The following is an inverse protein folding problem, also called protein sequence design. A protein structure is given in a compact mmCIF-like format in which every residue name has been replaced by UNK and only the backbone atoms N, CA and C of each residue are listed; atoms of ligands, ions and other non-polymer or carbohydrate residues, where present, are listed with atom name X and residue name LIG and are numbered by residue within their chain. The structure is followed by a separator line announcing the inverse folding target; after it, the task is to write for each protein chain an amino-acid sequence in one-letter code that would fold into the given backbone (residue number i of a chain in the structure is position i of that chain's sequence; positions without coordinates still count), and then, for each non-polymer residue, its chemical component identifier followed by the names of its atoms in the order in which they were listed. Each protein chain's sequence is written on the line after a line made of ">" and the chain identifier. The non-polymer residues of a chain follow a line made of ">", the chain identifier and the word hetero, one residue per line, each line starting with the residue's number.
data_IF_561893847156
#
_entry.id   IF_561893847156
#
_cell.length_a   1.000
_cell.length_b   1.000
_cell.length_c   1.000
_cell.angle_alpha   90.00
_cell.angle_beta   90.00
_cell.angle_gamma   90.00
#
_symmetry.space_group_name_H-M   'P 1'
#
loop_
_entity.id
_entity.type
_entity.pdbx_description
1 polymer ?
#
# COMPACT_ATOMS: atom_id res chain seq x y z
N UNK A 1 0.70 -29.02 -5.94
CA UNK A 1 0.97 -27.96 -5.82
C UNK A 1 2.30 -28.41 -5.22
N UNK A 2 3.48 -28.70 -5.34
CA UNK A 2 4.44 -29.47 -4.77
C UNK A 2 5.32 -28.23 -3.83
N UNK A 3 5.43 -28.22 -2.68
CA UNK A 3 5.99 -27.13 -1.70
C UNK A 3 7.21 -26.46 -2.69
N UNK A 4 7.58 -26.86 -3.13
CA UNK A 4 9.05 -25.85 -4.02
C UNK A 4 8.05 -24.81 -5.44
N UNK A 5 7.03 -25.23 -5.79
CA UNK A 5 6.30 -24.93 -6.69
C UNK A 5 5.41 -23.58 -6.20
N UNK A 6 5.15 -23.24 -4.89
CA UNK A 6 4.36 -22.60 -4.35
C UNK A 6 5.49 -21.39 -3.66
N UNK A 7 6.50 -21.67 -3.40
CA UNK A 7 7.81 -20.94 -3.14
C UNK A 7 8.15 -20.28 -4.08
N UNK A 8 8.55 -20.68 -5.38
CA UNK A 8 8.88 -20.08 -6.66
C UNK A 8 7.84 -18.73 -6.90
N UNK A 9 6.80 -19.04 -7.09
CA UNK A 9 5.58 -18.81 -6.88
C UNK A 9 5.28 -17.21 -5.98
N UNK A 10 5.67 -17.24 -4.62
CA UNK A 10 5.61 -16.72 -3.75
C UNK A 10 6.58 -15.38 -4.15
N UNK A 11 8.03 -16.07 -4.47
CA UNK A 11 9.50 -15.12 -4.57
C UNK A 11 8.84 -14.48 -5.74
N UNK A 12 8.40 -15.18 -6.94
CA UNK A 12 8.13 -14.31 -8.46
C UNK A 12 6.91 -13.41 -8.37
N UNK A 13 6.33 -13.63 -7.66
CA UNK A 13 5.06 -12.52 -7.40
C UNK A 13 5.67 -12.05 -6.36
N UNK A 14 6.12 -11.84 -5.45
CA UNK A 14 7.07 -10.91 -4.40
C UNK A 14 7.91 -10.04 -4.93
N UNK A 15 8.92 -10.29 -5.79
CA UNK A 15 9.63 -10.01 -6.85
C UNK A 15 8.93 -8.75 -7.67
N UNK A 16 7.93 -9.36 -7.92
CA UNK A 16 7.24 -8.31 -8.89
C UNK A 16 6.92 -7.14 -8.06
N UNK A 17 6.00 -7.07 -7.30
CA UNK A 17 5.68 -6.52 -6.19
C UNK A 17 6.89 -5.38 -5.97
N UNK A 18 7.58 -5.72 -5.33
CA UNK A 18 8.48 -4.98 -4.80
C UNK A 18 9.28 -4.10 -5.99
N UNK A 19 9.72 -4.64 -7.03
CA UNK A 19 10.29 -4.35 -8.29
C UNK A 19 9.41 -2.97 -8.70
N UNK A 20 8.14 -3.12 -8.80
CA UNK A 20 7.11 -2.09 -9.60
C UNK A 20 6.55 -1.34 -8.23
N UNK A 21 6.60 -1.11 -7.32
CA UNK A 21 6.38 -0.13 -6.40
C UNK A 21 7.52 0.53 -6.08
N UNK A 22 8.88 0.15 -6.38
CA UNK A 22 9.97 0.47 -6.49
C UNK A 22 10.39 1.65 -7.06
N UNK A 23 9.67 1.10 -8.41
CA UNK A 23 9.66 2.21 -10.10
C UNK A 23 8.75 3.18 -9.96
N UNK A 24 7.67 2.95 -9.19
CA UNK A 24 6.27 3.66 -8.99
C UNK A 24 7.30 5.08 -8.06
N UNK A 25 7.75 4.56 -6.83
CA UNK A 25 8.54 5.61 -5.75
C UNK A 25 9.71 6.35 -6.48
N UNK A 26 10.59 6.36 -7.36
CA UNK A 26 11.69 6.43 -8.38
C UNK A 26 10.79 7.82 -9.54
N UNK A 27 9.75 7.02 -10.29
CA UNK A 27 9.21 7.96 -11.38
C UNK A 27 8.47 8.69 -10.62
N UNK A 28 7.73 8.69 -9.96
CA UNK A 28 6.57 9.59 -8.48
C UNK A 28 7.71 11.20 -8.97
N UNK A 29 8.42 11.10 -8.04
CA UNK A 29 9.01 12.33 -7.72
C UNK A 29 10.46 13.20 -9.20
N UNK A 30 10.97 12.20 -10.15
CA UNK A 30 11.51 12.59 -11.28
C UNK A 30 9.93 13.22 -12.34
N UNK A 31 9.17 12.84 -11.87
CA UNK A 31 7.84 13.15 -12.68
C UNK A 31 7.83 14.94 -12.43
N UNK A 32 7.20 14.72 -11.06
CA UNK A 32 7.13 15.78 -10.02
C UNK A 32 8.30 17.07 -10.29
N UNK A 33 9.02 16.36 -10.41
CA UNK A 33 10.44 17.69 -10.14
C UNK A 33 11.06 18.02 -11.10
N UNK A 34 10.51 16.94 -12.45
CA UNK A 34 10.73 17.08 -13.98
C UNK A 34 10.81 18.66 -14.46
N UNK A 35 9.17 19.45 -14.06
CA UNK A 35 8.80 21.16 -14.49
C UNK A 35 10.28 21.76 -13.89
N UNK A 36 10.66 21.22 -12.57
CA UNK A 36 11.33 22.29 -12.07
C UNK A 36 12.62 22.30 -12.47
N UNK A 37 13.29 21.29 -12.76
CA UNK A 37 14.54 20.96 -12.58
C UNK A 37 15.62 21.34 -14.38
N UNK A 38 14.32 22.08 -15.11
CA UNK A 38 14.26 22.69 -16.76
C UNK A 38 14.78 24.08 -16.58
N UNK A 39 14.98 24.25 -15.10
CA UNK A 39 14.83 26.18 -14.65
C UNK A 39 16.25 26.70 -15.15
N UNK A 40 16.94 27.10 -16.59
CA UNK A 40 16.86 27.99 -17.35
C UNK A 40 15.72 29.29 -16.64
N UNK A 41 15.65 29.81 -15.22
CA UNK A 41 14.48 30.58 -14.56
C UNK A 41 15.03 31.76 -15.43
N UNK A 42 14.68 32.01 -16.67
CA UNK A 42 14.26 32.96 -17.22
C UNK A 42 13.52 34.33 -16.82
N UNK A 43 14.23 35.22 -15.71
CA UNK A 43 13.56 35.76 -14.68
C UNK A 43 12.79 36.91 -15.34
N UNK A 44 12.14 36.88 -17.03
CA UNK A 44 11.08 37.81 -17.38
C UNK A 44 10.04 36.73 -17.82
N UNK A 45 9.38 35.85 -17.45
CA UNK A 45 8.24 35.30 -17.63
C UNK A 45 7.36 34.46 -16.34
N UNK A 46 6.45 35.65 -16.54
CA UNK A 46 5.41 35.31 -15.58
C UNK A 46 4.66 33.84 -15.98
N UNK A 47 5.63 32.62 -15.21
CA UNK A 47 4.82 31.38 -15.84
C UNK A 47 3.30 31.37 -14.98
N UNK A 48 2.70 30.96 -15.71
CA UNK A 48 0.94 30.79 -15.25
C UNK A 48 1.15 29.69 -14.04
N UNK A 49 0.41 29.97 -12.78
CA UNK A 49 0.38 29.16 -11.63
C UNK A 49 -0.26 28.21 -11.61
N UNK A 50 -0.83 27.60 -12.65
CA UNK A 50 -1.58 26.40 -12.92
C UNK A 50 -0.27 25.55 -13.44
N UNK A 51 1.14 25.79 -14.38
CA UNK A 51 1.84 24.96 -15.18
C UNK A 51 2.79 24.33 -13.73
N UNK A 52 2.17 23.47 -12.80
CA UNK A 52 2.30 22.64 -11.62
C UNK A 52 1.87 21.11 -11.83
N UNK A 53 2.99 20.35 -11.30
CA UNK A 53 2.72 19.21 -11.13
C UNK A 53 1.71 19.04 -10.29
N UNK A 54 0.42 18.21 -10.30
CA UNK A 54 -0.86 17.81 -9.03
C UNK A 54 -0.61 16.44 -8.46
N UNK A 55 -0.52 16.31 -7.21
CA UNK A 55 -0.38 14.83 -6.87
C UNK A 55 -1.50 14.52 -6.90
N UNK A 56 -2.75 14.66 -6.26
CA UNK A 56 -4.05 14.58 -6.98
C UNK A 56 -4.61 13.81 -8.15
N UNK A 57 -3.96 14.46 -9.26
CA UNK A 57 -3.97 14.56 -10.25
C UNK A 57 -3.37 12.57 -10.32
N UNK A 58 -1.97 12.63 -9.84
CA UNK A 58 -1.70 11.12 -9.79
C UNK A 58 -2.52 9.94 -9.74
N UNK A 59 -3.50 10.24 -8.46
CA UNK A 59 -5.15 9.40 -7.81
C UNK A 59 -5.79 9.18 -8.96
N UNK A 60 -6.22 10.31 -9.17
CA UNK A 60 -7.72 10.44 -10.58
C UNK A 60 -7.03 9.57 -11.73
N UNK A 61 -5.67 9.82 -12.38
CA UNK A 61 -5.18 9.16 -13.19
C UNK A 61 -5.25 8.00 -13.40
N UNK A 62 -4.56 7.29 -11.79
CA UNK A 62 -4.35 5.24 -11.79
C UNK A 62 -5.56 5.58 -12.07
N UNK A 63 -6.99 5.84 -11.55
CA UNK A 63 -8.36 5.49 -10.87
C UNK A 63 -8.89 5.46 -12.76
N UNK A 64 -8.43 6.18 -13.11
CA UNK A 64 -8.93 6.39 -14.60
C UNK A 64 -8.61 5.14 -15.57
N UNK A 65 -7.14 4.55 -15.90
CA UNK A 65 -6.10 4.06 -16.34
C UNK A 65 -6.34 2.75 -15.89
N UNK A 66 -6.87 2.14 -14.33
CA UNK A 66 -6.72 1.08 -13.99
C UNK A 66 -8.35 0.53 -14.42
N UNK A 67 -9.08 1.47 -14.15
CA UNK A 67 -10.88 1.22 -14.38
C UNK A 67 -10.85 0.99 -16.00
N UNK A 68 -10.14 1.53 -16.92
CA UNK A 68 -10.42 1.62 -18.30
C UNK A 68 -9.51 -0.06 -18.79
N UNK A 69 -8.31 0.07 -18.11
CA UNK A 69 -7.53 -1.07 -18.32
C UNK A 69 -8.47 -2.45 -18.29
N UNK A 70 -8.74 -2.37 -16.89
CA UNK A 70 -9.38 -3.63 -16.52
C UNK A 70 -11.10 -3.71 -17.05
N UNK A 71 -11.82 -2.70 -17.09
CA UNK A 71 -12.93 -2.84 -18.05
C UNK A 71 -12.43 -3.26 -19.33
N UNK A 72 -11.51 -3.20 -19.98
CA UNK A 72 -11.41 -3.35 -21.53
C UNK A 72 -11.17 -5.05 -21.28
N UNK A 73 -10.55 -5.32 -20.36
CA UNK A 73 -10.00 -7.08 -19.88
C UNK A 73 -11.02 -7.28 -19.52
N UNK A 74 -12.06 -7.12 -18.95
CA UNK A 74 -13.42 -7.66 -18.30
C UNK A 74 -14.30 -7.41 -19.54
N UNK A 75 -14.39 -6.91 -20.70
CA UNK A 75 -15.02 -7.09 -22.02
C UNK A 75 -14.52 -7.87 -22.69
N UNK A 76 -13.68 -7.88 -23.20
CA UNK A 76 -12.74 -9.09 -23.59
C UNK A 76 -13.32 -10.60 -22.88
N UNK A 77 -13.15 -10.78 -22.03
CA UNK A 77 -13.61 -11.73 -21.35
C UNK A 77 -14.84 -12.21 -21.57
N UNK A 78 -15.67 -11.28 -21.03
CA UNK A 78 -17.31 -11.52 -21.47
C UNK A 78 -17.45 -11.88 -23.20
N UNK A 79 -17.19 -11.36 -24.12
CA UNK A 79 -16.76 -11.50 -25.23
C UNK A 79 -16.25 -13.05 -26.08
N UNK A 80 -15.03 -12.87 -25.78
CA UNK A 80 -14.22 -14.36 -26.02
C UNK A 80 -14.37 -15.68 -24.98
N UNK A 81 -15.05 -15.50 -24.19
CA UNK A 81 -14.82 -16.39 -22.96
C UNK A 81 -15.81 -16.12 -22.35
N UNK A 82 -17.11 -16.21 -22.13
CA UNK A 82 -18.66 -15.82 -21.65
C UNK A 82 -18.52 -16.91 -20.37
N UNK A 83 -17.72 -17.87 -20.45
CA UNK A 83 -17.99 -19.30 -19.35
C UNK A 83 -17.48 -18.75 -17.93
N UNK A 84 -16.36 -18.21 -18.41
CA UNK A 84 -15.37 -17.74 -17.23
C UNK A 84 -15.81 -16.60 -16.16
N UNK A 85 -16.90 -15.79 -16.32
CA UNK A 85 -17.72 -14.53 -15.27
C UNK A 85 -18.82 -15.80 -15.16
N UNK A 86 -19.39 -16.31 -14.01
CA UNK A 86 -20.54 -16.97 -13.89
C UNK A 86 -21.20 -15.86 -12.54
N UNK A 87 -22.34 -16.55 -12.19
CA UNK A 87 -23.49 -15.65 -11.84
C UNK A 87 -22.69 -15.92 -10.39
N UNK A 88 -21.66 -16.85 -9.94
CA UNK A 88 -21.12 -16.63 -8.76
C UNK A 88 -20.63 -15.07 -8.76
N UNK A 89 -19.79 -14.45 -9.87
CA UNK A 89 -19.21 -13.05 -9.92
C UNK A 89 -20.10 -11.94 -10.01
N UNK A 90 -21.44 -12.51 -10.25
CA UNK A 90 -22.39 -11.20 -10.13
C UNK A 90 -23.03 -10.97 -9.45
N UNK A 91 -23.37 -12.40 -8.32
CA UNK A 91 -23.69 -12.02 -6.79
C UNK A 91 -22.45 -11.71 -5.93
N UNK A 92 -21.57 -11.56 -6.17
CA UNK A 92 -20.85 -10.83 -5.25
C UNK A 92 -21.27 -9.84 -4.28
N UNK A 93 -21.08 -9.46 -3.49
CA UNK A 93 -21.42 -8.70 -2.72
C UNK A 93 -20.05 -7.12 -2.79
N UNK A 94 -21.05 -6.26 -3.43
CA UNK A 94 -20.64 -4.75 -4.47
C UNK A 94 -19.72 -4.35 -2.93
N UNK A 95 -20.51 -3.92 -1.68
CA UNK A 95 -19.74 -3.88 -0.42
C UNK A 95 -18.22 -4.09 -0.21
N UNK A 96 -17.82 -5.39 -1.43
CA UNK A 96 -16.27 -5.64 -0.90
C UNK A 96 -15.59 -5.24 -2.29
N UNK A 97 -15.72 -4.44 -2.82
CA UNK A 97 -15.02 -3.47 -4.14
C UNK A 97 -15.53 -2.08 -3.43
N UNK A 98 -16.44 -1.82 -2.94
CA UNK A 98 -16.83 -0.39 -2.41
C UNK A 98 -15.37 -0.02 -1.57
N UNK A 99 -15.59 -1.14 -0.12
CA UNK A 99 -14.88 -0.75 0.67
C UNK A 99 -13.45 -0.90 0.73
N UNK A 100 -12.66 -1.97 -0.29
CA UNK A 100 -11.33 -1.13 -0.03
C UNK A 100 -11.12 -0.27 -1.56
N UNK A 101 -11.45 -0.40 -2.49
CA UNK A 101 -11.45 1.38 -3.55
C UNK A 101 -11.64 2.38 -2.41
N UNK A 102 -12.80 2.65 -1.89
CA UNK A 102 -12.53 3.95 -1.08
C UNK A 102 -11.53 4.21 -0.43
N UNK A 103 -11.29 3.19 0.92
CA UNK A 103 -10.13 3.34 1.67
C UNK A 103 -8.74 3.54 0.53
N UNK A 104 -8.13 2.69 -0.50
CA UNK A 104 -7.53 3.20 -1.41
C UNK A 104 -7.09 4.20 -1.32
N UNK A 105 -8.46 4.81 -2.12
CA UNK A 105 -8.31 6.47 -2.78
C UNK A 105 -8.22 7.60 -1.53
N UNK A 106 -8.62 7.49 -0.29
CA UNK A 106 -8.65 8.28 1.40
C UNK A 106 -7.09 8.18 1.52
N UNK A 107 -6.69 6.70 1.35
CA UNK A 107 -5.14 6.63 1.72
C UNK A 107 -4.34 7.18 0.89
N UNK A 108 -4.75 7.13 -0.41
CA UNK A 108 -3.92 7.93 -1.42
C UNK A 108 -3.61 9.32 -1.28
N UNK A 109 -5.06 9.87 -0.88
CA UNK A 109 -4.99 11.32 -0.95
C UNK A 109 -4.88 12.11 0.55
N UNK A 110 -4.26 11.34 1.50
CA UNK A 110 -3.87 11.35 3.04
C UNK A 110 -2.50 11.37 2.79
N UNK A 111 -1.95 10.43 2.03
CA UNK A 111 -0.21 10.33 1.90
C UNK A 111 -0.24 11.82 1.19
N UNK A 112 -0.71 11.42 -0.47
CA UNK A 112 -0.06 12.88 -1.30
C UNK A 112 -0.15 14.26 -0.99
N UNK A 113 -1.10 14.27 0.24
CA UNK A 113 -1.43 15.78 0.89
C UNK A 113 -0.53 16.05 2.01
N UNK A 114 -0.07 14.52 2.57
CA UNK A 114 1.06 14.47 3.61
C UNK A 114 2.75 14.68 2.94
N UNK A 115 2.87 13.93 1.90
CA UNK A 115 4.07 13.62 0.87
C UNK A 115 4.56 15.14 0.65
N UNK A 116 4.45 16.70 0.71
CA UNK A 116 5.36 17.37 0.44
C UNK A 116 6.53 17.55 1.17
N UNK A 117 7.11 17.58 1.22
CA UNK A 117 9.03 17.88 1.73
C UNK A 117 8.96 19.09 2.45
N UNK A 118 7.61 20.30 1.80
CA UNK A 118 7.18 21.23 2.90
C UNK A 118 6.34 20.85 4.27
N UNK A 119 5.58 19.81 4.31
CA UNK A 119 4.49 19.45 5.24
C UNK A 119 5.21 18.24 6.17
N UNK A 120 5.82 17.17 5.72
CA UNK A 120 5.99 16.18 6.05
C UNK A 120 7.75 16.07 5.50
N UNK A 121 8.81 15.94 6.49
CA UNK A 121 10.47 16.14 5.90
C UNK A 121 10.12 14.68 5.42
N UNK A 122 11.25 14.31 4.41
CA UNK A 122 11.51 13.25 4.03
C UNK A 122 11.68 12.11 4.60
N UNK A 123 12.86 12.07 5.72
CA UNK A 123 13.13 11.14 6.48
C UNK A 123 11.86 10.68 7.63
N UNK A 124 11.12 11.73 7.71
CA UNK A 124 9.79 11.04 8.68
C UNK A 124 8.36 10.37 7.80
N UNK A 125 8.71 10.75 6.98
CA UNK A 125 7.77 10.26 6.01
C UNK A 125 7.91 8.53 6.06
N UNK A 126 9.17 8.13 5.80
CA UNK A 126 10.02 6.94 6.11
C UNK A 126 9.52 5.76 6.96
N UNK A 127 10.06 6.99 8.60
CA UNK A 127 9.72 6.36 9.93
C UNK A 127 7.94 5.95 9.72
N UNK A 128 7.21 7.22 9.38
CA UNK A 128 6.21 6.89 9.76
C UNK A 128 5.81 5.61 9.22
N UNK A 129 5.85 5.47 7.65
CA UNK A 129 5.82 4.18 6.93
C UNK A 129 5.40 3.05 7.57
N UNK A 130 6.36 2.86 8.35
CA UNK A 130 6.62 1.36 9.25
C UNK A 130 5.34 0.47 10.14
N UNK A 131 4.83 2.02 10.52
CA UNK A 131 3.34 2.04 11.09
C UNK A 131 2.30 0.90 10.47
N UNK A 132 2.71 0.94 8.84
CA UNK A 132 1.53 0.12 8.07
C UNK A 132 1.97 -1.19 8.87
N UNK A 133 2.77 -1.89 9.31
CA UNK A 133 3.39 -3.56 9.99
C UNK A 133 2.23 -3.83 11.04
N UNK A 134 1.99 -2.67 12.41
CA UNK A 134 1.50 -2.86 13.60
C UNK A 134 -0.11 -2.52 13.15
N UNK A 135 -0.37 -1.48 12.15
CA UNK A 135 -1.73 -1.35 11.54
C UNK A 135 -2.44 -2.36 10.89
N UNK A 136 -1.80 -2.94 9.91
CA UNK A 136 -2.02 -4.35 9.31
C UNK A 136 -2.57 -5.51 10.04
N UNK A 137 -1.20 -5.48 11.04
CA UNK A 137 -1.88 -6.68 12.04
C UNK A 137 -2.86 -6.67 12.56
N UNK A 138 -3.36 -5.70 13.32
CA UNK A 138 -4.33 -5.39 14.10
C UNK A 138 -5.83 -4.98 12.98
N UNK A 139 -5.94 -4.45 12.02
CA UNK A 139 -6.90 -4.21 11.17
C UNK A 139 -7.37 -6.31 10.68
N UNK A 140 -5.71 -6.75 10.50
CA UNK A 140 -6.35 -8.30 9.83
C UNK A 140 -7.36 -8.42 10.97
N UNK A 141 -6.22 -8.84 11.50
CA UNK A 141 -7.39 -9.36 13.52
C UNK A 141 -8.50 -8.91 13.41
N UNK A 142 -9.06 -7.68 13.91
CA UNK A 142 -10.33 -7.30 13.94
C UNK A 142 -11.23 -7.53 12.77
N UNK A 143 -10.86 -7.57 11.16
CA UNK A 143 -11.37 -8.28 10.15
C UNK A 143 -11.90 -9.73 9.66
N UNK A 144 -10.09 -10.20 9.80
CA UNK A 144 -10.41 -11.62 9.53
C UNK A 144 -10.19 -12.74 10.78
N UNK A 145 -9.87 -11.98 11.86
CA UNK A 145 -10.19 -12.73 13.00
C UNK A 145 -9.09 -13.81 13.48
N UNK A 146 -8.42 -13.59 12.02
CA UNK A 146 -6.37 -14.55 12.01
C UNK A 146 -5.62 -14.06 13.24
N UNK A 147 -5.10 -15.57 13.99
CA UNK A 147 -4.24 -14.94 14.61
C UNK A 147 -2.82 -15.14 14.31
N UNK A 148 -1.58 -14.01 14.63
CA UNK A 148 -0.05 -14.69 13.93
C UNK A 148 -0.27 -15.41 15.13
N UNK A 149 0.90 -16.37 14.28
CA UNK A 149 1.84 -17.24 15.43
C UNK A 149 3.23 -16.47 16.10
N UNK A 150 3.34 -16.72 17.39
CA UNK A 150 4.73 -16.21 17.89
C UNK A 150 5.89 -15.78 17.15
N UNK A 151 5.92 -17.26 16.24
CA UNK A 151 7.35 -17.24 15.05
C UNK A 151 7.36 -15.95 14.14
N UNK A 152 5.50 -15.67 13.67
CA UNK A 152 5.49 -15.02 12.64
C UNK A 152 5.32 -13.38 13.16
N UNK A 153 5.20 -13.24 14.38
CA UNK A 153 5.48 -12.13 15.30
C UNK A 153 5.97 -11.70 15.55
N UNK A 154 7.43 -12.55 15.73
CA UNK A 154 8.95 -11.83 15.97
C UNK A 154 9.88 -11.65 14.81
N UNK A 155 9.45 -12.42 13.62
CA UNK A 155 9.43 -12.05 12.32
C UNK A 155 9.13 -11.05 11.90
N UNK A 156 7.80 -10.33 12.36
CA UNK A 156 7.49 -8.90 12.02
C UNK A 156 8.11 -7.69 12.78
N UNK A 157 8.61 -8.25 13.92
CA UNK A 157 9.44 -7.11 14.92
C UNK A 157 10.91 -7.16 14.27
N UNK A 158 11.38 -8.28 14.02
CA UNK A 158 12.68 -8.22 13.33
C UNK A 158 12.83 -7.13 12.09
N UNK A 159 11.26 -7.51 11.03
CA UNK A 159 11.74 -7.20 9.87
C UNK A 159 11.32 -5.21 10.46
N UNK A 160 10.42 -4.81 11.17
CA UNK A 160 10.08 -3.56 11.76
C UNK A 160 11.41 -2.77 12.29
N UNK A 161 12.23 -3.92 13.21
CA UNK A 161 13.34 -3.15 13.76
C UNK A 161 14.84 -2.93 12.69
N UNK A 162 14.66 -3.53 11.69
CA UNK A 162 15.86 -4.09 10.36
C UNK A 162 15.17 -2.32 9.73
N UNK A 163 13.64 -1.94 9.34
CA UNK A 163 13.79 -0.99 9.04
C UNK A 163 13.70 0.72 9.61
N UNK A 164 13.95 0.34 11.05
CA UNK A 164 13.95 1.52 11.74
C UNK A 164 15.62 1.80 11.68
N UNK A 165 16.57 0.97 11.65
CA UNK A 165 17.92 0.40 11.87
C UNK A 165 18.15 1.68 10.24
N UNK A 166 17.90 1.08 8.95
CA UNK A 166 17.92 1.84 7.60
C UNK A 166 17.90 3.22 7.64
N UNK A 167 16.65 4.06 9.10
CA UNK A 167 16.58 5.29 8.92
C UNK A 167 17.59 5.95 10.40
N UNK A 168 18.49 5.31 10.96
CA UNK A 168 19.43 5.90 11.97
C UNK A 168 20.00 7.17 11.47
N UNK A 169 20.26 7.20 10.33
CA UNK A 169 21.16 8.68 9.78
C UNK A 169 20.09 9.60 9.51
N UNK A 170 19.14 9.35 9.24
CA UNK A 170 17.94 9.70 8.93
C UNK A 170 17.14 10.63 10.50
N UNK A 171 17.47 9.75 11.71
CA UNK A 171 16.65 10.34 12.72
C UNK A 171 17.63 11.12 13.76
N UNK A 172 18.94 10.56 13.32
CA UNK A 172 19.71 11.27 14.49
C UNK A 172 21.44 12.09 13.06
N UNK A 173 20.49 12.83 12.06
CA UNK A 173 21.49 14.17 11.41
C UNK A 173 22.77 14.11 11.95
N UNK A 174 23.03 14.75 13.25
CA UNK A 174 24.55 14.26 13.85
C UNK A 174 25.38 13.11 13.36
N UNK A 175 24.69 12.25 13.12
CA UNK A 175 25.91 11.06 12.73
C UNK A 175 26.48 11.13 11.15
N UNK A 176 26.11 12.11 10.21
CA UNK A 176 26.76 12.50 9.24
C UNK A 176 26.65 13.79 8.48
N UNK A 177 28.02 13.49 7.61
CA UNK A 177 28.66 14.76 7.36
C UNK A 177 27.53 16.03 7.04
N UNK A 178 27.87 17.30 7.51
CA UNK A 178 26.82 18.55 7.63
C UNK A 178 26.66 18.85 6.28
N UNK A 179 26.82 18.68 5.31
CA UNK A 179 26.84 19.24 4.39
C UNK A 179 25.85 18.60 3.34
N UNK A 180 25.09 17.70 3.53
CA UNK A 180 23.36 17.59 2.67
C UNK A 180 22.18 18.30 3.44
N UNK A 181 22.06 18.60 4.52
CA UNK A 181 21.02 18.54 5.60
C UNK A 181 20.33 20.40 5.95
N UNK A 182 21.13 21.05 5.03
CA UNK A 182 20.37 22.30 4.92
C UNK A 182 18.49 22.60 3.80
N UNK A 183 18.35 21.43 4.08
CA UNK A 183 16.99 21.81 3.82
C UNK A 183 16.00 20.10 4.16
N UNK A 184 15.95 20.13 5.42
CA UNK A 184 15.55 19.11 6.32
C UNK A 184 13.86 19.20 5.99
N UNK A 185 13.14 20.20 5.31
CA UNK A 185 11.81 20.52 5.44
C UNK A 185 10.81 20.29 6.83
N UNK A 186 9.75 20.24 5.94
CA UNK A 186 8.59 20.06 6.81
C UNK A 186 7.72 21.49 7.45
N UNK A 187 6.71 21.10 8.09
CA UNK A 187 6.44 22.08 8.54
C UNK A 187 6.19 22.84 10.02
N UNK A 188 6.61 23.80 10.33
CA UNK A 188 7.12 24.40 11.63
C UNK A 188 5.91 24.19 12.46
N UNK A 189 5.93 24.46 13.87
CA UNK A 189 4.96 24.51 14.97
C UNK A 189 4.09 23.48 15.05
N UNK A 190 2.89 23.55 15.45
CA UNK A 190 1.50 22.57 15.41
C UNK A 190 1.23 21.90 14.02
N UNK A 191 1.43 22.75 12.49
CA UNK A 191 1.58 21.78 11.62
C UNK A 191 2.90 20.55 11.20
N UNK A 192 4.12 21.08 11.89
CA UNK A 192 5.24 19.63 12.07
C UNK A 192 4.47 18.41 12.94
N UNK A 193 3.78 18.73 13.70
CA UNK A 193 3.10 17.01 13.88
C UNK A 193 1.93 16.75 13.20
N UNK A 194 0.74 17.70 12.67
CA UNK A 194 -0.32 17.03 12.30
C UNK A 194 -0.29 16.71 10.66
N UNK A 195 0.80 17.08 10.40
CA UNK A 195 1.23 16.57 9.18
C UNK A 195 1.53 14.71 9.17
N UNK A 196 2.72 14.70 9.89
CA UNK A 196 2.39 13.31 10.30
C UNK A 196 1.59 12.58 11.01
N UNK A 197 0.85 13.15 11.24
CA UNK A 197 -0.01 12.10 12.67
C UNK A 197 -1.24 12.07 10.87
N UNK A 198 -1.41 12.90 10.04
CA UNK A 198 -2.25 12.89 9.14
C UNK A 198 -1.29 11.48 7.85
N UNK A 199 0.14 11.16 7.99
CA UNK A 199 0.62 10.25 7.51
C UNK A 199 0.15 8.79 7.89
N UNK A 200 0.47 8.76 9.25
CA UNK A 200 0.35 7.58 10.03
C UNK A 200 -1.08 7.32 9.68
N UNK A 201 -2.02 8.32 9.71
CA UNK A 201 -4.19 8.13 9.66
C UNK A 201 -3.96 7.70 8.02
N UNK A 202 -3.28 7.56 7.11
CA UNK A 202 -3.67 7.33 5.88
C UNK A 202 -3.29 5.48 6.08
N UNK A 203 -2.30 5.27 6.66
CA UNK A 203 -1.99 3.89 6.74
C UNK A 203 -3.34 2.71 7.08
N UNK A 204 -3.78 3.61 8.04
CA UNK A 204 -5.52 2.96 8.48
C UNK A 204 -6.53 2.10 7.36
N UNK A 205 -6.44 3.02 6.16
CA UNK A 205 -7.21 2.77 5.22
C UNK A 205 -6.50 1.79 4.27
N UNK A 206 -5.21 2.57 4.23
CA UNK A 206 -4.27 0.92 2.92
C UNK A 206 -4.63 -0.30 3.58
N UNK A 207 -3.98 -0.32 5.35
CA UNK A 207 -4.40 -1.47 5.67
C UNK A 207 -6.07 -2.42 5.79
N UNK A 208 -6.73 -1.37 5.34
CA UNK A 208 -8.02 -1.95 5.05
C UNK A 208 -8.06 -2.45 3.95
N UNK A 209 -7.67 -1.75 2.78
CA UNK A 209 -7.76 -2.20 1.65
C UNK A 209 -6.82 -3.66 1.24
N UNK A 210 -5.93 -3.82 2.07
CA UNK A 210 -4.90 -4.94 2.00
C UNK A 210 -5.88 -5.83 2.29
N UNK A 211 -6.41 -5.69 3.52
CA UNK A 211 -7.14 -6.81 4.11
C UNK A 211 -8.61 -7.74 4.04
N UNK A 212 -9.08 -5.78 2.91
CA UNK A 212 -10.39 -6.73 2.62
C UNK A 212 -10.29 -7.21 0.97
N UNK A 213 -9.19 -6.95 0.56
CA UNK A 213 -8.98 -7.80 -0.95
C UNK A 213 -8.02 -8.78 -0.56
N UNK A 214 -7.54 -9.43 0.18
CA UNK A 214 -7.21 -10.92 1.44
C UNK A 214 -8.80 -11.83 1.02
N UNK A 215 -9.79 -11.51 1.90
CA UNK A 215 -10.28 -11.60 2.17
C UNK A 215 -11.18 -12.33 0.46
N UNK A 216 -11.31 -10.62 -0.15
CA UNK A 216 -11.82 -11.01 -1.46
C UNK A 216 -11.38 -11.98 -2.59
N UNK A 217 -9.91 -12.35 -2.36
CA UNK A 217 -9.17 -13.14 -3.69
C UNK A 217 -9.03 -14.29 -2.95
N UNK A 218 -9.11 -14.41 -1.71
CA UNK A 218 -8.71 -15.81 -1.04
C UNK A 218 -10.30 -16.62 -0.75
N UNK A 219 -11.33 -15.81 -1.10
CA UNK A 219 -12.88 -16.48 -0.73
C UNK A 219 -13.03 -17.41 -2.15
N UNK A 220 -12.75 -18.42 -1.59
CA UNK A 220 -13.72 -19.46 -2.61
C UNK A 220 -15.33 -19.87 -2.36
N UNK A 221 -15.49 -20.21 -3.26
CA UNK A 221 -17.05 -20.62 -3.43
C UNK A 221 -17.06 -22.20 -3.27
N UNK A 222 -18.19 -22.98 -2.37
CA UNK A 222 -17.87 -24.41 -2.02
C UNK A 222 -17.38 -25.01 -1.35
N UNK A 223 -18.04 -26.10 -0.47
CA UNK A 223 -17.18 -27.62 0.05
C UNK A 223 -16.52 -28.60 -0.61
N UNK A 224 -16.76 -28.72 -1.57
CA UNK A 224 -16.24 -29.15 -3.07
C UNK A 224 -14.86 -29.06 -3.46
N UNK A 225 -14.43 -30.38 -3.82
CA UNK A 225 -12.80 -30.26 -4.16
C UNK A 225 -12.25 -29.32 -5.44
N UNK A 226 -12.88 -28.91 -6.26
CA UNK A 226 -13.42 -27.56 -7.26
C UNK A 226 -13.89 -26.11 -6.45
N UNK A 227 -13.62 -25.67 -5.19
CA UNK A 227 -13.61 -24.45 -4.78
C UNK A 227 -13.50 -23.80 -5.86
N UNK A 228 -14.41 -22.78 -6.00
CA UNK A 228 -14.92 -22.05 -7.39
C UNK A 228 -14.35 -20.48 -7.19
N UNK A 229 -13.16 -19.98 -7.50
CA UNK A 229 -12.67 -18.52 -6.83
C UNK A 229 -12.61 -17.74 -7.75
N UNK A 230 -13.03 -16.67 -6.93
CA UNK A 230 -13.15 -14.98 -7.96
C UNK A 230 -12.35 -14.83 -8.47
N UNK A 231 -13.06 -14.07 -10.17
CA UNK A 231 -11.94 -14.05 -11.05
C UNK A 231 -11.03 -12.71 -10.63
N UNK A 232 -10.01 -12.91 -11.59
CA UNK A 232 -9.51 -11.48 -10.58
C UNK A 232 -9.57 -10.66 -11.31
N UNK A 233 -9.70 -10.64 -12.89
CA UNK A 233 -9.96 -9.30 -13.74
C UNK A 233 -11.00 -8.98 -13.58
N UNK A 234 -12.16 -9.86 -12.92
CA UNK A 234 -13.77 -9.06 -12.39
C UNK A 234 -13.38 -8.48 -10.94
N UNK A 235 -12.20 -8.85 -10.09
CA UNK A 235 -12.22 -8.17 -8.40
C UNK A 235 -11.41 -7.06 -8.89
N UNK A 236 -10.65 -6.95 -9.68
CA UNK A 236 -9.79 -5.60 -10.25
C UNK A 236 -10.61 -4.74 -10.76
N UNK A 237 -11.22 -4.97 -11.55
CA UNK A 237 -12.21 -3.90 -12.45
C UNK A 237 -13.07 -3.24 -11.42
N UNK A 238 -14.04 -4.29 -10.52
CA UNK A 238 -14.87 -3.44 -9.42
C UNK A 238 -14.02 -2.79 -8.53
N UNK A 239 -12.71 -3.41 -7.98
CA UNK A 239 -12.05 -2.61 -7.06
C UNK A 239 -11.62 -1.03 -7.73
N UNK A 240 -10.63 -1.04 -9.14
CA UNK A 240 -10.72 0.13 -9.81
C UNK A 240 -11.60 0.91 -10.06
N UNK A 241 -12.90 0.38 -10.64
CA UNK A 241 -13.97 1.16 -10.34
C UNK A 241 -14.30 1.68 -9.42
N UNK A 242 -14.82 1.39 -8.54
CA UNK A 242 -14.79 2.10 -6.80
C UNK A 242 -13.63 3.39 -6.57
N UNK A 243 -12.42 2.71 -6.53
CA UNK A 243 -11.22 3.72 -6.47
C UNK A 243 -11.63 5.14 -7.45
N UNK A 244 -12.11 4.96 -8.40
CA UNK A 244 -12.57 5.85 -9.50
C UNK A 244 -13.30 6.88 -9.31
N UNK A 245 -14.56 6.17 -8.75
CA UNK A 245 -15.92 6.64 -8.32
C UNK A 245 -15.60 7.55 -7.05
N UNK A 246 -14.81 6.99 -5.65
CA UNK A 246 -14.01 7.92 -5.03
C UNK A 246 -13.69 9.22 -5.19
N UNK A 247 -12.36 8.84 -6.20
CA UNK A 247 -11.08 9.97 -6.40
C UNK A 247 -12.58 11.09 -7.03
N UNK A 248 -12.90 10.83 -7.94
CA UNK A 248 -14.32 11.96 -8.63
C UNK A 248 -14.74 12.00 -7.72
N UNK A 249 -15.55 12.09 -6.35
CA UNK A 249 -16.16 12.42 -5.12
C UNK A 249 -15.53 12.95 -4.14
N UNK A 250 -14.04 13.24 -3.44
CA UNK A 250 -13.41 13.44 -3.49
C UNK A 250 -12.54 14.45 -4.02
N UNK A 251 -13.05 15.16 -5.47
CA UNK A 251 -12.24 15.90 -6.01
C UNK A 251 -12.18 16.91 -5.56
N UNK A 252 -12.84 17.76 -4.73
CA UNK A 252 -13.24 18.76 -3.82
C UNK A 252 -12.34 19.17 -3.01
N UNK A 253 -11.76 17.74 -2.34
CA UNK A 253 -10.81 17.95 -1.08
C UNK A 253 -9.19 18.40 -1.74
N UNK A 254 -8.97 18.93 -3.42
CA UNK A 254 -8.01 19.42 -3.54
C UNK A 254 -8.33 20.77 -3.71
N UNK A 255 -9.02 21.51 -3.46
CA UNK A 255 -9.41 22.70 -3.28
C UNK A 255 -9.56 23.38 -1.56
N UNK A 256 -9.25 21.84 -0.64
CA UNK A 256 -9.43 22.79 0.69
C UNK A 256 -7.91 23.43 0.85
N UNK A 257 -8.39 25.01 1.34
CA UNK A 257 -6.77 25.83 1.93
C UNK A 257 -6.16 25.01 2.68
N UNK A 258 -4.96 24.93 2.73
CA UNK A 258 -3.65 24.41 3.44
C UNK A 258 -3.81 22.59 3.39
N UNK A 259 -4.80 22.35 2.53
CA UNK A 259 -4.78 20.81 1.99
C UNK A 259 -4.79 20.07 0.97
N UNK A 260 -5.39 20.95 -0.03
CA UNK A 260 -5.31 20.79 -1.65
C UNK A 260 -4.29 21.77 -1.96
N UNK A 261 -3.77 21.35 -3.14
CA UNK A 261 -2.76 22.45 -3.97
C UNK A 261 -3.78 23.63 -4.64
N UNK A 262 -5.00 23.39 -5.30
CA UNK A 262 -5.84 24.31 -5.85
C UNK A 262 -6.40 25.29 -5.03
N UNK A 263 -6.72 26.52 -5.69
CA UNK A 263 -6.63 27.92 -5.33
C UNK A 263 -8.20 28.29 -5.31
N UNK A 264 -8.59 27.16 -6.06
CA UNK A 264 -10.24 26.96 -6.82
C UNK A 264 -10.13 26.30 -7.37
N UNK A 265 -12.03 25.91 -8.13
CA UNK A 265 -12.27 24.55 -8.70
C UNK A 265 -11.66 25.42 -10.68
N UNK A 266 -11.61 26.58 -10.49
CA UNK A 266 -10.84 26.99 -12.47
C UNK A 266 -9.48 26.68 -12.08
N UNK A 267 -8.69 27.00 -11.29
CA UNK A 267 -7.68 26.73 -10.97
C UNK A 267 -6.92 25.14 -11.33
N UNK A 268 -7.99 24.78 -10.27
CA UNK A 268 -7.57 22.89 -10.09
C UNK A 268 -8.19 22.11 -11.38
N UNK A 269 -8.79 22.74 -12.31
CA UNK A 269 -9.00 22.18 -13.97
C UNK A 269 -8.25 22.33 -14.83
N UNK A 270 -7.78 23.71 -14.77
CA UNK A 270 -6.39 24.43 -15.52
C UNK A 270 -5.14 23.78 -15.12
N UNK A 271 -5.04 23.18 -14.27
CA UNK A 271 -3.72 22.48 -13.36
C UNK A 271 -3.86 21.07 -13.96
N UNK A 272 -5.41 19.80 -14.05
CA UNK A 272 -5.45 19.35 -14.51
C UNK A 272 -5.28 18.82 -15.93
N UNK A 273 -6.11 20.21 -16.56
CA UNK A 273 -5.56 20.06 -18.08
C UNK A 273 -3.75 20.11 -18.63
N UNK A 274 -3.34 21.04 -17.56
CA UNK A 274 -2.22 21.08 -17.98
C UNK A 274 -1.37 19.71 -17.52
N UNK A 275 -1.50 18.84 -17.11
CA UNK A 275 -0.83 17.91 -16.29
C UNK A 275 -1.63 16.31 -17.40
N UNK A 276 -2.24 16.48 -17.79
CA UNK A 276 -3.19 15.72 -18.70
C UNK A 276 -2.33 16.24 -20.35
N UNK A 277 -1.83 17.18 -20.40
CA UNK A 277 -0.94 17.62 -21.65
C UNK A 277 0.47 17.39 -21.50
N UNK A 278 0.67 17.40 -20.05
CA UNK A 278 2.13 17.34 -20.00
C UNK A 278 2.37 15.55 -19.84
N UNK A 279 1.81 14.60 -19.46
CA UNK A 279 1.55 13.30 -19.53
C UNK A 279 1.59 12.31 -20.76
N UNK A 280 1.25 13.18 -21.88
CA UNK A 280 1.99 13.00 -23.13
C UNK A 280 2.77 13.64 -23.77
N UNK A 281 3.46 14.56 -23.33
CA UNK A 281 4.72 15.52 -24.12
C UNK A 281 4.44 16.41 -24.41
N UNK A 282 3.23 17.05 -24.48
CA UNK A 282 2.16 18.46 -24.96
C UNK A 282 2.72 19.94 -23.71
N UNK A 283 2.00 21.26 -24.15
CA UNK A 283 2.33 21.78 -23.30
C UNK A 283 3.63 22.56 -22.86
N UNK A 284 4.34 21.97 -24.08
CA UNK A 284 5.91 22.83 -23.46
C UNK A 284 6.92 21.69 -22.68
N UNK A 285 6.10 20.43 -22.51
CA UNK A 285 6.89 19.05 -22.07
C UNK A 285 7.43 18.26 -22.43
N UNK A 286 8.47 17.73 -21.98
CA UNK A 286 9.96 17.23 -22.56
C UNK A 286 8.81 15.64 -23.26
N UNK A 287 9.75 14.63 -23.84
CA UNK A 287 9.27 13.68 -24.12
C UNK A 287 9.69 13.11 -22.91
N UNK A 288 10.85 13.49 -21.85
CA UNK A 288 11.38 12.52 -20.95
C UNK A 288 10.82 12.72 -19.39
N UNK A 289 9.70 13.90 -20.03
CA UNK A 289 8.55 13.81 -18.50
C UNK A 289 7.27 12.97 -18.86
N UNK A 290 7.20 12.61 -19.94
CA UNK A 290 6.31 11.99 -20.40
C UNK A 290 6.90 10.54 -20.17
N UNK A 291 7.51 10.19 -20.29
CA UNK A 291 8.37 8.88 -20.33
C UNK A 291 8.40 8.23 -18.78
N UNK A 292 8.81 9.42 -17.99
CA UNK A 292 8.56 9.19 -16.64
C UNK A 292 6.74 8.87 -15.81
N UNK A 293 6.21 9.60 -16.47
CA UNK A 293 4.42 9.64 -16.08
C UNK A 293 4.56 8.24 -16.83
N UNK A 294 4.26 7.96 -17.78
CA UNK A 294 4.29 6.41 -18.58
C UNK A 294 4.27 5.13 -17.66
N UNK A 295 6.24 5.57 -17.31
CA UNK A 295 6.64 4.49 -16.32
C UNK A 295 5.93 4.21 -15.20
N UNK A 296 5.48 5.32 -14.51
CA UNK A 296 4.72 5.38 -13.24
C UNK A 296 3.42 4.83 -13.10
N UNK A 297 2.52 4.72 -14.03
CA UNK A 297 1.27 4.44 -14.57
C UNK A 297 1.76 3.02 -14.55
N UNK A 298 2.30 2.41 -15.51
CA UNK A 298 2.96 0.92 -15.70
C UNK A 298 3.28 0.51 -14.73
N UNK A 299 4.41 0.56 -13.82
CA UNK A 299 4.66 0.56 -12.62
C UNK A 299 3.50 0.15 -11.80
N UNK A 300 2.31 1.05 -11.51
CA UNK A 300 1.01 1.25 -10.47
C UNK A 300 0.46 -0.16 -10.69
N UNK A 301 0.19 -0.37 -11.86
CA UNK A 301 -0.38 -1.44 -12.63
C UNK A 301 -0.11 -2.51 -12.50
N UNK A 302 1.51 -3.26 -12.28
CA UNK A 302 2.06 -4.00 -12.32
C UNK A 302 1.51 -4.10 -10.85
N UNK A 303 2.39 -3.28 -9.81
CA UNK A 303 2.07 -3.38 -8.87
C UNK A 303 0.60 -3.95 -8.05
N UNK A 304 -1.03 -3.25 -8.47
CA UNK A 304 -1.83 -3.68 -8.55
C UNK A 304 -2.39 -5.10 -8.65
N UNK A 305 -1.50 -5.63 -10.10
CA UNK A 305 -1.83 -6.98 -10.04
C UNK A 305 -1.18 -7.34 -8.84
N UNK A 306 0.04 -7.54 -9.09
CA UNK A 306 1.08 -7.80 -8.11
C UNK A 306 0.28 -8.71 -6.53
N UNK A 307 0.15 -6.87 -6.25
CA UNK A 307 -0.70 -7.23 -4.65
C UNK A 307 -1.72 -8.16 -4.80
N UNK A 308 -2.49 -7.88 -6.00
CA UNK A 308 -4.03 -9.05 -5.37
C UNK A 308 -3.51 -10.32 -5.79
N UNK A 309 -2.66 -11.00 -6.74
CA UNK A 309 -1.96 -12.17 -6.98
C UNK A 309 -1.31 -12.38 -5.93
N UNK A 310 -0.07 -12.07 -5.23
CA UNK A 310 -0.10 -12.29 -4.51
C UNK A 310 -0.71 -12.57 -2.92
N UNK A 311 -1.88 -11.44 -2.67
CA UNK A 311 -2.75 -11.88 -1.61
C UNK A 311 -3.56 -13.04 -1.75
N UNK A 312 -3.53 -13.53 -3.17
CA UNK A 312 -4.34 -14.62 -3.36
C UNK A 312 -3.88 -16.22 -3.56
N UNK A 313 -2.15 -16.14 -3.33
CA UNK A 313 -1.65 -17.10 -3.10
C UNK A 313 -0.46 -17.36 -2.33
N UNK A 314 -0.50 -16.47 -1.02
CA UNK A 314 0.72 -16.17 -0.01
C UNK A 314 -0.69 -16.48 1.34
N UNK A 315 0.01 -15.90 2.49
CA UNK A 315 -0.69 -15.73 3.75
C UNK A 315 -1.77 -14.99 3.89
N UNK A 316 -1.40 -13.52 3.22
CA UNK A 316 -2.22 -12.80 3.45
C UNK A 316 -1.36 -11.11 2.99
N UNK A 317 -2.31 -10.28 4.14
CA UNK A 317 -1.94 -8.83 4.23
C UNK A 317 -0.88 -8.86 4.81
N UNK A 318 -0.46 -9.47 5.73
CA UNK A 318 0.47 -9.68 6.69
C UNK A 318 2.03 -9.51 6.64
N UNK A 319 1.99 -10.57 5.41
CA UNK A 319 2.92 -10.81 4.63
C UNK A 319 3.29 -10.01 3.24
N UNK A 320 2.07 -9.45 2.57
CA UNK A 320 2.51 -8.85 1.70
C UNK A 320 3.18 -7.23 2.71
N UNK A 321 2.18 -6.69 3.66
CA UNK A 321 3.46 -5.72 4.02
C UNK A 321 4.75 -5.58 4.83
N UNK A 322 4.92 -6.26 5.16
CA UNK A 322 6.58 -6.99 5.40
C UNK A 322 6.79 -6.97 4.35
N UNK A 323 7.02 -7.38 3.30
CA UNK A 323 7.30 -7.60 1.48
C UNK A 323 7.33 -6.30 1.10
N UNK A 324 6.53 -5.36 1.43
CA UNK A 324 6.50 -4.31 1.10
C UNK A 324 7.23 -3.24 1.44
N UNK A 325 7.94 -3.62 3.10
CA UNK A 325 9.30 -2.94 4.01
C UNK A 325 10.37 -2.57 2.94
N UNK A 326 10.24 -3.30 2.12
CA UNK A 326 12.05 -3.46 1.59
C UNK A 326 12.12 -2.54 0.65
N UNK A 327 11.11 -1.68 0.14
CA UNK A 327 11.26 -1.07 -0.72
C UNK A 327 12.25 -0.02 0.25
N UNK A 328 12.22 0.28 1.04
CA UNK A 328 12.36 1.46 1.88
C UNK A 328 14.08 1.60 1.64
N UNK A 329 14.60 0.21 2.40
CA UNK A 329 15.81 0.07 1.75
C UNK A 329 16.48 0.39 0.38
N UNK A 330 15.91 -0.44 -0.28
CA UNK A 330 16.06 -0.26 -1.53
C UNK A 330 16.11 0.74 -2.57
N UNK A 331 15.13 1.31 -1.85
CA UNK A 331 15.56 3.39 -2.54
C UNK A 331 16.48 3.82 -1.87
N UNK A 332 16.68 4.01 -0.44
CA UNK A 332 17.70 4.10 -0.48
C UNK A 332 18.75 4.12 -1.25
N UNK A 333 18.64 3.03 -1.54
CA UNK A 333 20.36 2.43 -1.97
C UNK A 333 20.01 2.67 -3.72
N UNK A 334 19.02 2.90 -4.34
CA UNK A 334 19.07 3.69 -5.42
C UNK A 334 19.45 4.90 -5.72
N UNK A 335 18.91 5.99 -4.46
CA UNK A 335 19.15 7.60 -4.27
C UNK A 335 20.69 7.46 -3.92
N UNK A 336 21.37 6.18 -2.99
CA UNK A 336 22.98 6.47 -3.21
C UNK A 336 23.88 6.24 -4.39
N UNK A 337 22.94 5.56 -5.49
CA UNK A 337 23.52 5.49 -6.92
C UNK A 337 23.46 6.74 -7.78
N UNK A 338 22.14 7.55 -8.08
CA UNK A 338 21.30 8.36 -8.75
C UNK A 338 21.43 9.65 -7.97
N UNK A 339 21.52 10.66 -8.69
CA UNK A 339 20.94 12.47 -7.88
C UNK A 339 19.59 12.37 -9.00
N UNK A 340 18.68 13.18 -8.47
CA UNK A 340 17.84 13.50 -9.23
C UNK A 340 17.41 14.48 -10.08
N UNK A 341 18.10 15.37 -10.03
CA UNK A 341 18.06 16.38 -10.84
C UNK A 341 19.59 17.44 -11.09
N UNK A 342 20.24 17.45 -12.43
CA UNK A 342 19.70 16.33 -13.16
C UNK A 342 19.56 14.89 -13.33
N UNK A 343 18.89 13.97 -13.18
CA UNK A 343 19.11 12.36 -13.56
C UNK A 343 20.44 11.96 -14.11
N UNK A 344 21.23 11.59 -12.84
CA UNK A 344 22.27 11.15 -13.59
C UNK A 344 23.27 10.00 -12.42
N UNK A 345 24.07 9.14 -13.12
CA UNK A 345 24.86 8.16 -11.72
C UNK A 345 26.12 8.87 -11.27
N UNK A 346 25.85 8.80 -10.11
CA UNK A 346 26.82 9.77 -9.13
C UNK A 346 26.55 8.94 -7.71
N UNK A 347 27.55 7.88 -7.65
CA UNK A 347 27.47 7.06 -6.53
C UNK A 347 28.16 7.61 -5.37
N UNK A 348 27.04 7.87 -4.58
CA UNK A 348 27.61 8.17 -2.94
C UNK A 348 27.37 6.94 -2.06
N UNK A 349 28.45 6.65 -1.19
CA UNK A 349 28.53 5.34 -0.01
C UNK A 349 28.64 6.54 1.43
N UNK A 350 27.14 6.07 2.43
CA UNK A 350 27.40 7.09 3.42
C UNK A 350 27.01 6.40 4.63
N UNK A 351 26.40 6.39 5.76
CA UNK A 351 26.28 5.23 6.87
C UNK A 351 25.19 4.78 6.42
N UNK A 352 24.22 5.70 5.32
CA UNK A 352 22.62 5.29 5.06
C UNK A 352 23.19 3.92 4.30
N UNK A 353 23.67 4.09 3.65
CA UNK A 353 24.28 3.18 2.38
C UNK A 353 24.44 1.29 3.01
N UNK A 354 25.36 1.55 4.43
CA UNK A 354 25.57 0.54 5.05
C UNK A 354 24.64 -0.14 5.81
N UNK A 355 23.55 1.04 6.11
CA UNK A 355 22.63 0.45 7.22
C UNK A 355 21.65 -0.13 6.60
N UNK A 356 21.36 0.42 5.31
CA UNK A 356 20.29 -0.21 4.04
C UNK A 356 20.76 -1.55 4.04
N UNK A 357 21.64 -1.42 3.84
CA UNK A 357 22.58 -3.11 3.29
C UNK A 357 22.20 -4.46 4.37
N UNK A 358 22.56 -3.49 5.36
CA UNK A 358 22.29 -4.80 6.56
C UNK A 358 21.09 -5.15 7.22
N UNK A 359 19.81 -3.93 6.82
CA UNK A 359 18.66 -3.95 7.19
C UNK A 359 18.29 -5.26 6.27
N UNK A 360 18.40 -4.98 4.80
CA UNK A 360 17.48 -6.07 3.89
C UNK A 360 18.48 -7.41 4.72
N UNK A 361 19.72 -7.31 4.67
CA UNK A 361 20.42 -8.91 5.36
C UNK A 361 19.13 -9.43 6.21
N UNK A 362 18.95 -8.92 6.97
CA UNK A 362 17.95 -9.27 8.51
C UNK A 362 16.79 -9.41 8.16
N UNK A 363 16.38 -8.69 7.10
CA UNK A 363 14.83 -8.99 6.82
C UNK A 363 14.52 -9.49 5.93
N UNK A 364 15.63 -10.01 4.92
CA UNK A 364 15.25 -11.34 4.09
C UNK A 364 15.22 -12.67 4.62
N UNK A 365 15.86 -12.95 5.51
CA UNK A 365 15.67 -14.17 6.20
C UNK A 365 14.23 -14.05 7.19
N UNK A 366 14.44 -13.26 8.10
CA UNK A 366 13.46 -13.02 8.90
C UNK A 366 11.47 -13.20 7.53
N UNK A 367 11.45 -13.34 6.43
CA UNK A 367 10.34 -13.24 5.61
C UNK A 367 10.35 -14.20 4.85
N UNK A 368 11.82 -14.71 4.63
CA UNK A 368 11.98 -16.38 4.55
C UNK A 368 11.23 -17.09 5.85
N UNK A 369 11.61 -17.16 7.05
CA UNK A 369 11.28 -17.80 8.32
C UNK A 369 9.86 -17.32 8.36
N UNK A 370 8.85 -16.41 8.03
CA UNK A 370 7.66 -16.04 7.95
C UNK A 370 6.87 -16.51 7.21
N UNK A 371 7.18 -16.67 5.91
CA UNK A 371 6.78 -17.44 4.88
C UNK A 371 6.69 -18.95 4.84
N UNK A 372 7.88 -19.81 5.35
CA UNK A 372 7.86 -21.28 5.90
C UNK A 372 7.55 -21.43 7.05
N UNK A 373 6.82 -20.45 7.91
CA UNK A 373 6.09 -21.17 9.49
C UNK A 373 4.93 -21.90 8.98
N UNK A 374 4.26 -21.80 10.74
CA UNK A 374 2.98 -22.72 10.51
C UNK A 374 2.50 -21.59 10.05
N UNK A 375 0.75 -21.87 9.20
CA UNK A 375 -0.27 -21.09 8.58
C UNK A 375 -0.75 -20.36 10.03
N UNK A 376 -0.88 -19.07 9.85
CA UNK A 376 -2.09 -18.41 10.73
C UNK A 376 -3.34 -19.48 11.04
N UNK A 377 -3.70 -19.41 12.51
CA UNK A 377 -4.78 -19.92 13.14
C UNK A 377 -6.06 -18.69 12.49
N UNK A 378 -6.96 -19.35 12.03
CA UNK A 378 -8.17 -19.04 12.16
C UNK A 378 -8.78 -19.01 13.61
N UNK A 379 -9.37 -17.86 14.07
CA UNK A 379 -10.37 -17.89 15.52
C UNK A 379 -11.77 -18.81 15.19
N UNK A 380 -12.03 -20.06 15.51
CA UNK A 380 -13.02 -20.95 15.12
C UNK A 380 -14.01 -20.01 16.32
N UNK A 381 -14.81 -20.08 15.89
CA UNK A 381 -16.18 -19.65 16.71
C UNK A 381 -16.59 -20.55 18.34
N UNK A 382 -16.20 -21.52 18.50
CA UNK A 382 -15.61 -22.22 19.66
C UNK A 382 -15.37 -21.60 20.77
N UNK A 383 -13.92 -20.87 20.39
CA UNK A 383 -13.07 -20.89 21.76
C UNK A 383 -13.92 -19.39 22.55
N UNK A 384 -15.26 -18.77 21.64
CA UNK A 384 -15.43 -17.79 22.61
C UNK A 384 -16.42 -18.16 23.52
N UNK A 385 -17.01 -19.37 23.52
CA UNK A 385 -18.05 -20.10 24.19
C UNK A 385 -17.16 -21.24 25.10
N UNK A 386 -16.07 -21.18 24.91
CA UNK A 386 -15.31 -22.49 26.31
C UNK A 386 -14.52 -21.16 26.91
N UNK A 387 -15.47 -20.11 26.78
CA UNK A 387 -14.51 -19.06 28.09
C UNK A 387 -15.62 -19.02 29.27
N UNK A 388 -17.08 -19.09 29.02
CA UNK A 388 -17.71 -19.26 30.35
C UNK A 388 -18.54 -20.72 30.58
N UNK A 389 -18.49 -21.73 31.76
CA UNK A 389 -18.57 -20.78 32.86
C UNK A 389 -17.65 -21.89 34.02
N UNK A 390 -16.63 -21.03 34.58
CA UNK A 390 -15.85 -21.41 35.67
C UNK A 390 -16.48 -20.71 36.97
N UNK A 391 -17.53 -19.73 37.05
CA UNK A 391 -18.18 -19.38 38.58
C UNK A 391 -19.49 -19.91 38.49
N UNK A 392 -20.00 -21.11 38.75
CA UNK A 392 -20.93 -21.59 38.64
C UNK A 392 -20.45 -22.96 40.08
N UNK A 393 -19.76 -22.83 40.89
CA UNK A 393 -19.79 -23.53 42.05
C UNK A 393 -19.40 -23.14 43.25
N UNK A 394 -20.45 -22.73 43.71
CA UNK A 394 -20.62 -22.68 45.70
C UNK A 394 -21.99 -22.01 46.05
N UNK A 395 -22.29 -23.44 46.17
CA UNK A 395 -23.36 -23.61 47.72
C UNK A 395 -23.72 -24.84 47.41
N UNK A 396 -23.58 -25.86 48.30
CA UNK A 396 -24.32 -26.56 49.32
C UNK A 396 -24.55 -27.79 49.06
N UNK A 397 -24.53 -29.20 49.19
CA UNK A 397 -24.16 -29.90 50.25
C UNK A 397 -26.05 -31.24 50.38
N UNK A 398 -25.70 -32.23 50.84
CA UNK A 398 -26.42 -33.27 51.60
C UNK A 398 -28.14 -33.11 50.98
N UNK A 399 -28.04 -34.15 50.55
CA UNK A 399 -28.84 -35.75 51.16
C UNK A 399 -28.92 -37.05 50.60
N UNK A 400 -28.44 -37.88 51.20
CA UNK A 400 -28.83 -38.91 51.47
C UNK A 400 -29.88 -39.64 50.72
N UNK A 401 -29.76 -41.36 50.86
CA UNK A 401 -30.81 -41.96 50.70
C UNK A 401 -30.97 -43.02 49.36
N UNK A 402 -29.90 -44.03 48.65
CA UNK A 402 -30.51 -45.36 49.19
C UNK A 402 -31.85 -46.08 48.49
N UNK A 403 -30.92 -47.26 47.36
CA UNK A 403 -31.98 -47.94 46.75
C UNK A 403 -33.07 -47.65 45.99
N UNK A 404 -33.43 -48.59 44.99
CA UNK A 404 -34.46 -49.88 45.40
C UNK A 404 -34.88 -50.00 43.32
N UNK A 405 -34.85 -51.19 43.10
CA UNK A 405 -35.40 -51.96 41.76
C UNK A 405 -35.27 -51.23 40.37
N UNK A 406 -35.06 -52.54 39.32
CA UNK A 406 -35.64 -53.04 38.45
C UNK A 406 -36.74 -52.67 37.78
N UNK A 407 -37.18 -53.09 36.60
CA UNK A 407 -38.20 -53.39 35.51
C UNK A 407 -38.73 -51.81 35.04
N UNK A 408 -38.73 -52.11 33.15
CA UNK A 408 -38.55 -53.15 32.38
C UNK A 408 -37.79 -52.89 30.91
#
# INVERSE_FOLDING_TARGET
>A
MVRYEKALLTIGLGSLVIFSRIGSLVLVPLWIDSTSCNGTVDNTSTVPSYRRIDTFFIVVTQGVTNTLLFGILLLSLLVFFPKKITEFEWKYPKRQFLIPGTAITISAILTCAALSGKRTAPYLISVLSNFNIPITFVIRFIILRKRPTLKKLLCAIVVFLSELMCLIPSIFPSLETSSQHQQDGGAQGVAGVLWPLCFISSMIPFGLTNTFNERSVQKSAGNTSEAKRLNIIFFLFGYSLSQLIAAVVLFWVDIIPGFGNASGISDLFQTWWFNAQCSIGLAGCSATQASYFSGMVWCNIIADIGINLFLRFTEGANYLVMLLTIRTPLLFLFWTLFRECPFYWDPHANLSTYLSIGAIALMLPAMYIYNTGDPEHMKTSSETDARKPLLANDKTCDRYGSNVHDIQ
#
